data_IF_379232765984
#
_entry.id   IF_379232765984
#
_cell.length_a   1.000
_cell.length_b   1.000
_cell.length_c   1.000
_cell.angle_alpha   90.00
_cell.angle_beta   90.00
_cell.angle_gamma   90.00
#
_symmetry.space_group_name_H-M   'P 1'
#
loop_
_entity.id
_entity.type
_entity.pdbx_description
1 polymer ?
#
# COMPACT_ATOMS: atom_id res chain seq x y z
N UNK A 1 -50.76 22.92 -9.67
CA UNK A 1 -51.03 22.68 -8.23
C UNK A 1 -50.16 21.77 -7.91
N UNK A 2 -48.97 22.13 -6.25
CA UNK A 2 -48.56 21.68 -5.76
C UNK A 2 -49.20 21.17 -4.83
N UNK A 3 -48.81 20.14 -4.61
CA UNK A 3 -49.35 19.26 -3.39
C UNK A 3 -47.62 18.99 -2.05
N UNK A 4 -48.23 20.31 -1.26
CA UNK A 4 -47.68 20.14 -0.13
C UNK A 4 -46.86 19.41 0.92
N UNK A 5 -45.82 18.47 0.51
CA UNK A 5 -45.13 17.93 1.23
C UNK A 5 -45.12 17.85 2.74
N UNK A 6 -45.97 16.77 3.13
CA UNK A 6 -46.15 17.05 5.00
C UNK A 6 -44.95 16.48 5.34
N UNK A 7 -43.94 17.68 5.83
CA UNK A 7 -42.71 16.60 6.66
C UNK A 7 -43.06 16.56 7.72
N UNK A 8 -43.21 15.03 7.90
CA UNK A 8 -43.21 14.04 8.90
C UNK A 8 -42.03 14.18 9.65
N UNK A 9 -42.68 14.27 11.37
CA UNK A 9 -41.43 14.51 12.52
C UNK A 9 -40.75 13.09 12.30
N UNK A 10 -39.04 13.07 12.32
CA UNK A 10 -38.32 11.82 12.09
C UNK A 10 -38.60 11.05 13.58
N UNK A 11 -38.40 9.74 13.56
CA UNK A 11 -39.05 8.89 14.45
C UNK A 11 -37.79 8.95 15.21
N UNK A 12 -37.76 8.58 16.76
CA UNK A 12 -36.88 8.41 18.20
C UNK A 12 -35.48 7.59 17.63
N UNK A 13 -35.73 7.00 16.88
CA UNK A 13 -34.69 5.80 16.47
C UNK A 13 -33.69 6.53 15.43
N UNK A 14 -34.52 7.64 14.35
CA UNK A 14 -33.40 7.93 13.41
C UNK A 14 -32.74 9.03 14.24
N UNK A 15 -32.25 9.45 15.30
CA UNK A 15 -31.86 10.31 16.23
C UNK A 15 -30.13 10.00 16.47
N UNK A 16 -29.71 8.78 16.51
CA UNK A 16 -28.70 7.66 16.54
C UNK A 16 -27.91 7.56 15.13
N UNK A 17 -28.72 7.75 14.21
CA UNK A 17 -27.70 7.13 13.26
C UNK A 17 -27.25 8.24 12.78
N UNK A 18 -25.73 7.67 12.43
CA UNK A 18 -24.54 8.64 11.54
C UNK A 18 -24.92 9.45 10.17
N UNK A 19 -25.38 10.09 10.09
CA UNK A 19 -25.40 10.95 8.53
C UNK A 19 -24.98 11.06 7.35
N UNK A 20 -23.15 10.59 8.00
CA UNK A 20 -22.38 9.81 6.77
C UNK A 20 -22.83 8.67 6.24
N UNK A 21 -22.67 7.57 7.34
CA UNK A 21 -23.35 5.76 6.76
C UNK A 21 -24.65 5.66 6.60
N UNK A 22 -25.42 6.53 6.78
CA UNK A 22 -27.09 6.71 5.78
C UNK A 22 -26.87 7.13 4.49
N UNK A 23 -26.29 8.33 4.45
CA UNK A 23 -26.27 8.86 2.60
C UNK A 23 -24.81 8.00 2.14
N UNK A 24 -24.31 6.85 2.64
CA UNK A 24 -23.11 6.08 1.90
C UNK A 24 -24.48 4.48 1.73
N UNK A 25 -25.18 4.75 2.53
CA UNK A 25 -25.66 3.55 2.35
C UNK A 25 -27.03 3.66 1.22
N UNK A 26 -27.44 5.26 1.31
CA UNK A 26 -28.29 5.77 0.04
C UNK A 26 -27.42 5.62 -1.00
N UNK A 27 -26.59 6.00 -1.37
CA UNK A 27 -25.89 5.65 -2.53
C UNK A 27 -25.22 5.03 -3.04
N UNK A 28 -24.71 3.95 -1.66
CA UNK A 28 -24.30 2.74 -2.70
C UNK A 28 -26.11 1.98 -3.41
N UNK A 29 -27.31 1.91 -2.42
CA UNK A 29 -28.25 1.96 -2.89
C UNK A 29 -28.30 2.03 -4.53
N UNK A 30 -28.54 3.28 -4.54
CA UNK A 30 -28.88 4.43 -5.78
C UNK A 30 -28.11 3.88 -6.96
N UNK A 31 -26.62 3.29 -6.61
CA UNK A 31 -25.54 3.10 -7.74
C UNK A 31 -26.10 1.43 -8.11
N UNK A 32 -26.11 0.81 -7.41
CA UNK A 32 -26.80 -0.78 -7.50
C UNK A 32 -28.25 -0.81 -8.48
N UNK A 33 -28.73 0.38 -8.48
CA UNK A 33 -29.81 0.42 -9.30
C UNK A 33 -29.52 0.75 -10.57
N UNK A 34 -28.66 1.92 -10.75
CA UNK A 34 -28.76 2.52 -12.18
C UNK A 34 -27.54 1.04 -12.67
N UNK A 35 -26.58 0.35 -12.10
CA UNK A 35 -25.95 -0.21 -12.57
C UNK A 35 -27.09 -1.66 -12.76
N UNK A 36 -27.76 -2.11 -12.35
CA UNK A 36 -28.50 -3.14 -12.70
C UNK A 36 -29.84 -2.73 -13.92
N UNK A 37 -30.20 -1.53 -13.85
CA UNK A 37 -31.28 -0.64 -14.78
C UNK A 37 -30.12 -1.13 -15.94
N UNK A 38 -28.53 -0.20 -16.40
CA UNK A 38 -27.53 -0.69 -17.47
C UNK A 38 -27.26 -1.89 -17.68
N UNK A 39 -27.31 -2.72 -16.74
CA UNK A 39 -26.90 -4.34 -17.14
C UNK A 39 -28.34 -5.08 -17.87
N UNK A 40 -29.60 -4.71 -17.58
CA UNK A 40 -30.96 -5.04 -17.77
C UNK A 40 -30.59 -4.55 -19.52
N UNK A 41 -30.38 -3.65 -19.64
CA UNK A 41 -30.40 -2.97 -20.78
C UNK A 41 -29.37 -3.55 -22.01
N UNK A 42 -27.99 -3.93 -21.16
CA UNK A 42 -26.75 -3.95 -22.48
C UNK A 42 -27.40 -5.70 -21.91
N UNK A 43 -28.26 -6.52 -21.24
CA UNK A 43 -28.18 -8.01 -21.53
C UNK A 43 -29.50 -8.25 -22.75
N UNK A 44 -30.39 -6.93 -23.47
CA UNK A 44 -30.85 -7.18 -24.64
C UNK A 44 -30.09 -7.61 -25.85
N UNK A 45 -28.97 -6.73 -25.85
CA UNK A 45 -27.99 -6.97 -27.44
C UNK A 45 -26.68 -8.01 -27.05
N UNK A 46 -26.86 -8.07 -25.83
CA UNK A 46 -25.58 -9.34 -26.37
C UNK A 46 -25.82 -10.32 -26.48
N UNK A 47 -24.56 -10.77 -27.85
CA UNK A 47 -24.91 -12.46 -28.71
C UNK A 47 -23.92 -12.99 -28.20
N UNK A 48 -22.70 -13.13 -26.89
CA UNK A 48 -21.93 -14.10 -26.75
C UNK A 48 -22.74 -14.87 -25.45
N UNK A 49 -22.88 -15.97 -25.77
CA UNK A 49 -23.41 -16.65 -24.33
C UNK A 49 -22.54 -16.84 -23.12
N UNK A 50 -21.53 -16.94 -23.32
CA UNK A 50 -20.56 -16.88 -22.23
C UNK A 50 -21.16 -15.32 -21.39
N UNK A 51 -20.80 -14.08 -22.25
CA UNK A 51 -21.33 -13.10 -21.47
C UNK A 51 -22.26 -12.85 -20.81
N UNK A 52 -23.48 -12.87 -21.55
CA UNK A 52 -24.91 -13.09 -21.31
C UNK A 52 -25.18 -14.11 -20.14
N UNK A 53 -24.26 -15.04 -19.60
CA UNK A 53 -24.06 -15.77 -18.22
C UNK A 53 -23.63 -15.15 -17.30
N UNK A 54 -22.39 -14.10 -17.62
CA UNK A 54 -22.01 -13.81 -16.89
C UNK A 54 -22.63 -12.50 -16.32
N UNK A 55 -23.08 -11.54 -17.28
CA UNK A 55 -24.00 -10.60 -16.65
C UNK A 55 -25.36 -10.53 -16.34
N UNK A 56 -25.83 -12.13 -16.21
CA UNK A 56 -27.20 -11.98 -15.82
C UNK A 56 -26.60 -12.95 -14.25
N UNK A 57 -25.13 -13.32 -13.74
CA UNK A 57 -24.71 -13.66 -12.56
C UNK A 57 -24.68 -12.09 -12.20
N UNK A 58 -24.00 -11.24 -12.91
CA UNK A 58 -23.94 -10.00 -11.88
C UNK A 58 -25.37 -9.18 -11.23
N UNK A 59 -26.22 -9.13 -12.77
CA UNK A 59 -27.73 -8.72 -12.22
C UNK A 59 -28.32 -9.14 -11.09
N UNK A 60 -28.05 -10.64 -11.10
CA UNK A 60 -28.50 -11.75 -9.55
C UNK A 60 -27.88 -10.94 -8.50
N UNK A 61 -26.48 -10.76 -8.52
CA UNK A 61 -26.05 -9.96 -7.40
C UNK A 61 -26.35 -9.03 -6.98
N UNK A 62 -26.48 -7.96 -7.72
CA UNK A 62 -27.31 -6.60 -7.07
C UNK A 62 -28.52 -6.49 -7.25
N UNK A 63 -29.39 -7.46 -7.21
CA UNK A 63 -30.70 -7.07 -6.82
C UNK A 63 -30.49 -7.70 -5.02
N UNK A 64 -29.63 -8.99 -5.41
CA UNK A 64 -29.47 -9.37 -3.66
C UNK A 64 -28.60 -8.42 -2.94
N UNK A 65 -27.88 -7.58 -3.47
CA UNK A 65 -27.31 -6.41 -2.78
C UNK A 65 -27.94 -5.54 -2.17
N UNK A 66 -29.44 -4.73 -3.41
CA UNK A 66 -30.26 -4.15 -3.41
C UNK A 66 -30.87 -4.36 -1.78
N UNK A 67 -31.63 -5.77 -1.97
CA UNK A 67 -32.54 -6.13 -0.96
C UNK A 67 -31.74 -6.16 0.45
N UNK A 68 -30.99 -7.08 0.51
CA UNK A 68 -29.66 -6.39 1.96
C UNK A 68 -30.08 -5.37 2.79
N UNK A 69 -29.27 -4.13 1.62
CA UNK A 69 -29.18 -3.02 2.36
C UNK A 69 -30.63 -2.19 2.23
N UNK A 70 -31.57 -1.85 1.74
CA UNK A 70 -32.69 -2.36 2.07
C UNK A 70 -33.42 -2.49 3.20
N UNK A 71 -32.97 -3.71 3.59
CA UNK A 71 -33.51 -4.40 5.06
C UNK A 71 -32.71 -3.47 6.08
N UNK A 72 -31.30 -3.10 5.70
CA UNK A 72 -30.32 -2.85 6.84
C UNK A 72 -30.71 -0.92 6.90
N UNK A 73 -31.28 -0.34 5.29
CA UNK A 73 -31.63 1.01 6.10
C UNK A 73 -32.98 1.12 6.80
N UNK A 74 -33.80 0.42 6.45
CA UNK A 74 -35.25 0.16 7.02
C UNK A 74 -35.01 -0.17 8.89
N UNK A 75 -33.94 -0.62 9.25
CA UNK A 75 -33.89 -0.82 10.39
C UNK A 75 -33.40 0.27 10.95
N UNK A 76 -32.84 0.88 10.54
CA UNK A 76 -32.26 2.02 10.81
C UNK A 76 -33.24 3.76 10.59
N UNK A 77 -34.70 2.87 10.21
CA UNK A 77 -35.48 3.53 10.04
C UNK A 77 -35.22 4.94 9.01
N UNK A 78 -34.48 4.66 8.05
CA UNK A 78 -34.65 5.21 6.45
C UNK A 78 -35.16 5.04 5.51
N UNK A 79 -35.39 5.97 4.77
CA UNK A 79 -36.16 5.47 3.33
C UNK A 79 -35.64 5.31 2.28
N UNK A 80 -35.12 4.63 1.69
CA UNK A 80 -34.33 4.37 0.46
C UNK A 80 -34.58 5.72 -0.90
N UNK A 81 -33.49 4.82 -1.76
CA UNK A 81 -33.66 6.42 -2.83
C UNK A 81 -34.87 5.83 -3.54
N UNK A 82 -36.01 6.75 -3.88
CA UNK A 82 -36.69 6.52 -4.90
C UNK A 82 -36.21 6.08 -6.22
N UNK A 83 -36.21 4.88 -6.58
CA UNK A 83 -36.17 3.82 -7.68
C UNK A 83 -37.70 3.57 -8.47
N UNK A 84 -37.51 3.67 -9.73
CA UNK A 84 -38.98 3.81 -10.87
C UNK A 84 -37.89 3.13 -11.90
N UNK A 85 -38.66 1.68 -11.47
CA UNK A 85 -38.75 0.50 -12.88
C UNK A 85 -38.73 1.34 -14.10
N UNK A 86 -38.08 1.91 -15.14
CA UNK A 86 -38.18 2.42 -16.47
C UNK A 86 -38.39 0.90 -17.14
N UNK A 87 -39.40 0.21 -17.77
CA UNK A 87 -39.94 -0.42 -18.44
C UNK A 87 -38.94 -0.24 -19.55
N UNK A 88 -37.47 -0.70 -19.93
CA UNK A 88 -37.48 -0.12 -20.98
C UNK A 88 -37.16 -0.94 -22.36
N UNK A 89 -38.56 -1.03 -22.49
CA UNK A 89 -38.97 -1.68 -24.23
C UNK A 89 -38.21 -1.07 -24.86
N UNK A 90 -36.62 -1.36 -25.14
CA UNK A 90 -35.90 -0.63 -26.22
C UNK A 90 -36.06 -0.33 -27.58
N UNK A 91 -37.07 0.63 -28.63
CA UNK A 91 -36.87 -0.04 -30.31
C UNK A 91 -35.86 0.23 -30.84
N UNK A 92 -34.60 0.36 -30.01
CA UNK A 92 -32.88 0.54 -30.24
C UNK A 92 -32.59 -1.10 -31.31
N UNK A 93 -32.03 -1.03 -32.63
CA UNK A 93 -31.91 -1.97 -33.46
C UNK A 93 -30.61 -2.92 -32.55
N UNK A 94 -30.89 -3.99 -32.11
CA UNK A 94 -29.70 -5.05 -31.47
C UNK A 94 -28.51 -5.06 -32.13
N UNK A 95 -27.96 -4.39 -33.57
CA UNK A 95 -27.11 -4.70 -34.37
C UNK A 95 -26.10 -3.36 -33.82
N UNK A 96 -26.22 -2.80 -33.18
CA UNK A 96 -25.58 -1.08 -32.60
C UNK A 96 -24.47 -1.56 -31.86
N UNK A 97 -24.63 -2.33 -30.22
CA UNK A 97 -23.79 -2.44 -29.53
C UNK A 97 -22.46 -3.98 -29.93
N UNK A 98 -21.81 -3.86 -29.96
CA UNK A 98 -21.02 -5.08 -29.97
C UNK A 98 -20.49 -5.52 -28.41
N UNK A 99 -20.38 -7.22 -28.92
CA UNK A 99 -20.18 -7.85 -27.45
C UNK A 99 -18.94 -7.16 -26.68
N UNK A 100 -17.32 -6.77 -27.33
CA UNK A 100 -16.64 -6.09 -27.01
C UNK A 100 -17.05 -5.42 -26.34
N UNK A 101 -17.66 -4.17 -26.56
CA UNK A 101 -18.41 -3.04 -26.02
C UNK A 101 -18.85 -2.90 -24.81
N UNK A 102 -20.43 -4.26 -24.49
CA UNK A 102 -21.13 -4.25 -24.01
C UNK A 102 -19.90 -4.79 -22.71
N UNK A 103 -19.29 -6.11 -22.71
CA UNK A 103 -18.46 -6.62 -21.47
C UNK A 103 -17.69 -5.43 -21.08
N UNK A 104 -16.93 -4.18 -21.49
CA UNK A 104 -15.78 -3.55 -21.74
C UNK A 104 -16.86 -2.15 -20.75
N UNK A 105 -18.06 -2.04 -20.91
CA UNK A 105 -19.00 -0.94 -20.01
C UNK A 105 -19.19 -1.73 -18.91
N UNK A 106 -19.54 -3.33 -18.90
CA UNK A 106 -19.97 -3.98 -17.80
C UNK A 106 -18.57 -4.00 -16.98
N UNK A 107 -17.82 -4.23 -17.55
CA UNK A 107 -16.41 -4.15 -16.31
C UNK A 107 -15.95 -2.46 -16.18
N UNK A 108 -16.41 -1.62 -16.37
CA UNK A 108 -16.78 -0.46 -15.79
C UNK A 108 -17.88 0.02 -14.72
N UNK A 109 -18.84 -0.64 -14.90
CA UNK A 109 -20.14 -0.74 -14.28
C UNK A 109 -19.36 -1.50 -12.45
N UNK A 110 -18.59 -2.93 -13.22
CA UNK A 110 -17.88 -3.45 -11.93
C UNK A 110 -17.31 -2.81 -11.29
N UNK A 111 -16.15 -1.74 -11.70
CA UNK A 111 -15.03 -1.28 -10.77
C UNK A 111 -15.39 -0.21 -10.26
N UNK A 112 -16.52 0.52 -10.83
CA UNK A 112 -17.35 1.74 -10.41
C UNK A 112 -17.87 1.21 -9.10
N UNK A 113 -18.81 0.21 -8.72
CA UNK A 113 -18.68 -0.16 -7.35
C UNK A 113 -18.01 -0.70 -6.42
N UNK A 114 -16.79 -1.65 -6.62
CA UNK A 114 -15.69 -1.56 -6.56
C UNK A 114 -15.15 -0.06 -5.50
N UNK A 115 -14.90 0.74 -6.37
CA UNK A 115 -14.61 2.12 -5.52
C UNK A 115 -15.57 2.42 -4.31
N UNK A 116 -17.15 2.42 -4.80
CA UNK A 116 -17.77 3.04 -4.13
C UNK A 116 -18.09 2.36 -2.79
N UNK A 117 -17.76 0.74 -3.09
CA UNK A 117 -17.87 -0.12 -1.60
C UNK A 117 -16.77 0.23 -0.73
N UNK A 118 -15.61 0.57 -1.28
CA UNK A 118 -14.13 0.36 -0.63
C UNK A 118 -13.96 1.40 -0.18
N UNK A 119 -14.53 2.92 -0.54
CA UNK A 119 -14.28 3.92 -0.28
C UNK A 119 -15.56 4.56 1.12
N UNK A 120 -16.39 3.52 1.39
CA UNK A 120 -17.47 3.50 2.10
C UNK A 120 -17.58 2.92 3.33
N UNK A 121 -16.43 1.96 3.22
CA UNK A 121 -15.68 0.99 4.44
C UNK A 121 -15.35 1.94 5.56
N UNK A 122 -14.27 2.81 4.93
CA UNK A 122 -13.84 3.43 6.03
C UNK A 122 -14.82 4.74 6.73
N UNK A 123 -15.39 5.22 6.59
CA UNK A 123 -16.27 5.98 7.66
C UNK A 123 -17.48 5.09 7.82
N UNK A 124 -17.80 3.64 8.27
CA UNK A 124 -18.62 2.76 8.83
C UNK A 124 -17.82 2.41 9.87
N UNK A 125 -16.76 2.71 10.51
CA UNK A 125 -15.75 2.60 11.85
C UNK A 125 -16.38 1.88 12.82
N UNK A 126 -17.53 2.36 13.05
CA UNK A 126 -18.52 2.24 14.63
C UNK A 126 -19.48 1.09 14.24
N UNK A 127 -20.04 0.64 13.14
CA UNK A 127 -21.13 -0.22 13.05
C UNK A 127 -20.92 -1.31 12.52
N UNK A 128 -20.21 -2.38 13.08
CA UNK A 128 -19.66 -3.84 12.82
C UNK A 128 -20.78 -4.65 12.16
N UNK A 129 -21.94 -4.65 12.52
CA UNK A 129 -22.83 -5.23 11.26
C UNK A 129 -22.68 -4.61 10.14
N UNK A 130 -22.98 -3.32 9.89
CA UNK A 130 -23.04 -2.57 8.86
C UNK A 130 -21.65 -3.12 7.86
N UNK A 131 -20.63 -2.65 8.41
CA UNK A 131 -19.29 -2.90 8.20
C UNK A 131 -19.29 -4.75 7.31
N UNK A 132 -19.58 -5.36 8.16
CA UNK A 132 -19.65 -6.88 7.43
C UNK A 132 -20.34 -6.84 6.58
N UNK A 133 -21.39 -6.54 6.28
CA UNK A 133 -22.51 -6.67 5.09
C UNK A 133 -21.45 -5.83 3.93
N UNK A 134 -20.67 -4.53 4.26
CA UNK A 134 -20.07 -4.23 3.48
C UNK A 134 -18.69 -4.92 2.79
N UNK A 135 -18.15 -5.10 3.60
CA UNK A 135 -16.98 -6.11 3.02
C UNK A 135 -17.39 -7.16 2.67
N UNK A 136 -18.49 -7.75 2.56
CA UNK A 136 -19.72 -8.98 2.06
C UNK A 136 -19.98 -8.85 0.41
N UNK A 137 -19.90 -7.51 0.53
CA UNK A 137 -20.62 -6.71 -0.59
C UNK A 137 -19.33 -6.80 -1.74
N UNK A 138 -17.89 -6.35 -0.90
CA UNK A 138 -17.05 -5.54 -1.84
C UNK A 138 -16.16 -7.26 -2.29
N UNK A 139 -16.14 -8.12 -1.82
CA UNK A 139 -15.24 -9.10 -1.75
C UNK A 139 -16.38 -9.59 -3.00
N UNK A 140 -17.66 -9.86 -2.93
CA UNK A 140 -18.66 -10.41 -3.64
C UNK A 140 -18.20 -9.54 -5.24
N UNK A 141 -18.40 -8.00 -5.30
CA UNK A 141 -18.08 -7.60 -6.54
C UNK A 141 -16.35 -7.55 -7.13
N UNK A 142 -15.75 -7.74 -6.21
CA UNK A 142 -14.28 -7.78 -6.56
C UNK A 142 -14.38 -9.76 -6.92
N UNK A 143 -14.61 -10.40 -6.58
CA UNK A 143 -14.79 -11.83 -7.42
C UNK A 143 -15.13 -11.61 -8.72
N UNK A 144 -16.77 -11.06 -8.64
CA UNK A 144 -17.35 -11.27 -10.28
C UNK A 144 -16.17 -10.38 -11.36
N UNK A 145 -15.42 -8.79 -10.56
CA UNK A 145 -14.75 -7.91 -11.40
C UNK A 145 -13.63 -9.20 -11.44
N UNK A 146 -13.14 -10.10 -11.09
CA UNK A 146 -12.38 -10.94 -11.91
C UNK A 146 -12.49 -11.57 -12.67
N UNK A 147 -13.80 -12.46 -12.66
CA UNK A 147 -14.07 -13.06 -13.70
C UNK A 147 -14.74 -12.54 -14.98
N UNK A 148 -15.14 -11.01 -14.99
CA UNK A 148 -15.35 -10.73 -16.36
C UNK A 148 -13.96 -9.86 -17.25
N UNK A 149 -12.63 -9.48 -15.83
CA UNK A 149 -11.13 -9.02 -16.48
C UNK A 149 -11.02 -10.67 -16.98
N UNK A 150 -11.09 -11.64 -16.27
CA UNK A 150 -10.82 -13.38 -17.22
C UNK A 150 -11.29 -13.77 -18.72
N UNK A 151 -12.52 -13.21 -18.48
CA UNK A 151 -13.13 -13.20 -19.65
C UNK A 151 -12.73 -12.65 -20.96
N UNK A 152 -12.50 -11.30 -20.57
CA UNK A 152 -11.97 -10.25 -21.63
C UNK A 152 -10.60 -10.14 -22.42
N UNK A 153 -9.81 -10.81 -21.28
CA UNK A 153 -8.58 -11.13 -21.61
C UNK A 153 -8.64 -12.58 -22.28
N UNK A 154 -9.36 -13.85 -22.08
CA UNK A 154 -9.46 -14.94 -23.15
C UNK A 154 -10.01 -14.20 -24.62
N UNK A 155 -10.84 -13.18 -24.92
CA UNK A 155 -11.28 -13.13 -25.61
C UNK A 155 -10.42 -11.63 -26.37
N UNK A 156 -9.62 -11.45 -25.70
CA UNK A 156 -8.54 -10.51 -26.59
C UNK A 156 -9.14 -8.79 -26.32
N UNK A 157 -10.05 -9.02 -25.44
CA UNK A 157 -11.06 -7.59 -25.71
C UNK A 157 -10.27 -6.51 -24.45
N UNK A 158 -9.78 -7.02 -24.00
CA UNK A 158 -9.23 -6.28 -22.35
C UNK A 158 -8.59 -5.53 -23.15
N UNK A 159 -8.09 -4.31 -23.46
CA UNK A 159 -7.16 -3.27 -23.97
C UNK A 159 -5.56 -3.26 -22.82
N UNK A 160 -4.98 -3.81 -23.48
CA UNK A 160 -3.70 -4.02 -22.68
C UNK A 160 -3.55 -2.06 -22.62
N UNK A 161 -2.73 -1.79 -21.38
CA UNK A 161 -2.44 -0.34 -21.34
C UNK A 161 -0.91 -0.04 -22.51
N UNK A 162 -0.74 0.77 -23.06
CA UNK A 162 0.04 0.83 -23.43
C UNK A 162 1.37 0.93 -23.06
N UNK A 163 1.91 -0.17 -23.11
CA UNK A 163 3.17 -0.74 -22.33
C UNK A 163 3.70 0.70 -21.80
N UNK A 164 3.79 1.15 -20.67
CA UNK A 164 4.48 2.47 -19.83
C UNK A 164 5.75 1.13 -19.93
N UNK A 165 7.22 1.82 -20.42
CA UNK A 165 8.03 1.55 -20.44
C UNK A 165 8.33 0.66 -19.17
N UNK A 166 8.82 -0.44 -19.25
CA UNK A 166 9.09 -1.28 -17.85
C UNK A 166 9.80 0.09 -16.88
N UNK A 167 8.96 0.24 -16.41
CA UNK A 167 10.15 1.38 -15.00
C UNK A 167 10.53 -0.18 -14.25
N UNK A 168 11.48 0.16 -14.32
CA UNK A 168 12.40 -1.26 -13.65
C UNK A 168 12.21 -1.83 -12.82
N UNK A 169 11.47 -2.50 -12.36
CA UNK A 169 10.98 -3.36 -11.75
C UNK A 169 11.77 -4.35 -10.40
N UNK A 170 12.05 -3.91 -9.52
CA UNK A 170 13.04 -4.63 -8.27
C UNK A 170 12.58 -5.77 -8.05
N UNK A 171 12.42 -6.80 -8.56
CA UNK A 171 11.91 -8.49 -8.68
C UNK A 171 12.26 -8.67 -7.14
N UNK A 172 10.51 -8.66 -6.83
CA UNK A 172 10.14 -9.55 -5.49
C UNK A 172 9.25 -10.56 -5.81
N UNK A 173 9.55 -11.88 -6.29
CA UNK A 173 8.93 -12.55 -6.42
C UNK A 173 8.40 -13.35 -4.85
N UNK A 174 7.00 -14.19 -5.20
CA UNK A 174 6.84 -14.78 -3.93
C UNK A 174 6.46 -16.45 -3.97
N UNK A 175 7.03 -16.91 -3.35
CA UNK A 175 6.96 -18.48 -2.45
C UNK A 175 6.30 -18.55 -2.15
N UNK A 176 4.96 -19.09 -2.41
CA UNK A 176 3.74 -19.37 -1.84
C UNK A 176 4.07 -20.85 -1.23
N UNK A 177 4.30 -21.16 -0.30
CA UNK A 177 4.48 -23.18 -0.10
C UNK A 177 3.18 -23.71 1.01
N UNK A 178 2.62 -24.43 0.45
CA UNK A 178 1.88 -24.97 0.88
C UNK A 178 2.15 -25.54 2.61
N UNK A 179 1.17 -25.10 3.54
CA UNK A 179 1.07 -25.52 4.46
C UNK A 179 1.24 -27.31 4.97
N UNK A 180 1.49 -27.69 5.20
CA UNK A 180 1.51 -29.06 5.88
C UNK A 180 1.78 -28.69 7.03
N UNK A 181 0.86 -28.86 8.11
CA UNK A 181 0.97 -28.68 9.59
C UNK A 181 1.52 -29.87 10.42
N UNK A 182 2.32 -29.21 11.14
CA UNK A 182 3.10 -29.96 11.94
C UNK A 182 3.28 -29.10 13.10
N UNK A 183 3.12 -28.86 14.54
CA UNK A 183 3.16 -28.36 15.41
C UNK A 183 4.42 -27.71 15.61
N UNK A 184 4.77 -26.61 15.71
CA UNK A 184 5.90 -25.85 16.13
C UNK A 184 5.78 -24.86 16.64
N UNK A 185 6.45 -25.03 17.77
CA UNK A 185 6.88 -23.76 19.59
C UNK A 185 6.65 -22.51 18.76
N UNK A 186 5.83 -21.46 19.17
CA UNK A 186 5.11 -20.48 18.78
C UNK A 186 6.68 -19.90 18.78
N UNK A 187 7.72 -20.08 19.78
CA UNK A 187 8.77 -19.04 19.54
C UNK A 187 10.04 -19.27 18.38
N UNK A 188 9.89 -19.83 17.63
CA UNK A 188 10.73 -20.68 16.88
C UNK A 188 10.12 -19.72 15.71
N UNK A 189 8.90 -19.56 15.17
CA UNK A 189 8.24 -18.61 14.56
C UNK A 189 8.78 -17.19 14.41
N UNK A 190 9.04 -16.53 15.27
CA UNK A 190 9.23 -15.15 14.85
C UNK A 190 10.42 -14.65 14.58
N UNK A 191 11.79 -15.63 14.96
CA UNK A 191 13.09 -15.40 14.28
C UNK A 191 13.31 -16.04 12.77
N UNK A 192 12.42 -17.11 12.23
CA UNK A 192 12.29 -17.44 11.07
C UNK A 192 11.78 -16.64 10.28
N UNK A 193 10.61 -15.55 10.65
CA UNK A 193 10.16 -14.95 10.25
C UNK A 193 11.24 -13.60 9.25
N UNK A 194 11.45 -12.99 10.67
CA UNK A 194 12.57 -11.84 10.20
C UNK A 194 13.92 -12.43 9.77
N UNK A 195 13.83 -13.60 9.74
CA UNK A 195 15.22 -13.97 8.49
C UNK A 195 14.53 -13.99 7.08
N UNK A 196 13.27 -14.58 6.99
CA UNK A 196 12.86 -14.91 5.68
C UNK A 196 12.23 -13.43 5.08
N UNK A 197 12.00 -12.43 5.84
CA UNK A 197 11.49 -10.78 5.76
C UNK A 197 12.68 -10.21 5.30
N UNK A 198 12.88 -9.42 4.36
CA UNK A 198 14.17 -9.01 3.57
C UNK A 198 13.69 -7.57 4.10
N UNK A 199 12.86 -6.76 4.35
CA UNK A 199 12.60 -5.12 5.18
C UNK A 199 13.24 -5.63 6.63
N UNK A 200 12.52 -6.79 7.25
CA UNK A 200 12.57 -6.95 8.85
C UNK A 200 14.37 -7.23 8.49
N UNK A 201 14.82 -8.10 7.76
CA UNK A 201 16.55 -8.35 8.20
C UNK A 201 17.36 -7.00 7.83
N UNK A 202 16.72 -6.37 6.84
CA UNK A 202 17.60 -4.81 6.38
C UNK A 202 17.49 -4.02 7.41
N UNK A 203 16.25 -3.95 7.80
CA UNK A 203 16.14 -2.82 9.01
C UNK A 203 17.23 -3.04 10.14
N UNK A 204 16.67 -4.51 10.83
CA UNK A 204 17.94 -4.68 11.74
C UNK A 204 19.18 -4.70 11.66
N UNK A 205 19.87 -5.01 10.48
CA UNK A 205 21.12 -5.13 10.16
C UNK A 205 21.54 -3.41 9.99
N UNK A 206 20.65 -2.71 9.03
CA UNK A 206 20.79 -1.06 9.26
C UNK A 206 21.34 -0.36 10.97
N UNK A 207 20.15 -0.43 11.42
CA UNK A 207 20.24 -0.27 12.75
C UNK A 207 21.75 -0.54 13.43
N UNK A 208 22.16 -2.42 13.12
CA UNK A 208 23.06 -2.42 13.81
C UNK A 208 24.71 -1.72 13.12
N UNK A 209 24.53 -2.28 12.22
CA UNK A 209 25.68 -1.12 11.55
C UNK A 209 25.99 0.26 11.93
N UNK A 210 24.57 1.24 12.42
CA UNK A 210 24.59 2.15 12.78
C UNK A 210 25.44 2.49 13.81
N UNK A 211 24.91 1.49 14.88
CA UNK A 211 25.12 1.56 16.16
C UNK A 211 26.56 1.03 16.80
N UNK A 212 27.16 0.36 15.65
CA UNK A 212 28.41 0.06 15.44
C UNK A 212 29.54 1.18 15.23
N UNK A 213 28.75 1.86 13.71
CA UNK A 213 29.28 2.77 13.25
C UNK A 213 29.65 3.98 13.88
N UNK A 214 28.59 4.32 15.29
CA UNK A 214 28.82 5.28 16.41
C UNK A 214 29.56 5.06 17.37
N UNK A 215 30.01 3.53 17.86
CA UNK A 215 30.68 3.16 18.63
C UNK A 215 32.26 3.73 18.19
N UNK A 216 32.64 3.50 17.39
CA UNK A 216 33.89 3.94 16.20
C UNK A 216 33.75 5.78 16.38
N UNK A 217 33.10 6.51 15.77
CA UNK A 217 32.38 7.54 15.91
C UNK A 217 32.98 8.65 17.34
N UNK A 218 32.55 8.02 18.42
CA UNK A 218 32.78 8.33 19.98
C UNK A 218 34.24 8.08 20.14
N UNK A 219 34.42 6.93 19.38
CA UNK A 219 36.36 6.43 20.05
C UNK A 219 37.24 7.36 18.96
N UNK A 220 36.75 7.74 17.67
CA UNK A 220 37.97 9.14 16.96
C UNK A 220 37.60 10.48 18.11
N UNK A 221 36.45 10.46 18.25
CA UNK A 221 36.36 11.84 19.22
C UNK A 221 37.02 11.43 20.35
N UNK A 222 37.08 10.22 21.63
CA UNK A 222 37.88 10.47 22.63
C UNK A 222 39.47 10.15 22.08
N UNK A 223 39.47 10.48 21.40
CA UNK A 223 41.21 10.37 21.30
C UNK A 223 41.53 11.77 20.44
N UNK A 224 40.69 13.00 20.38
CA UNK A 224 40.67 13.59 19.53
C UNK A 224 40.89 13.95 18.58
N UNK A 225 41.10 12.69 17.34
CA UNK A 225 41.25 12.92 16.00
C UNK A 225 40.00 13.04 14.82
N UNK A 226 38.31 13.62 15.76
CA UNK A 226 37.45 13.68 15.09
C UNK A 226 37.09 14.77 16.26
N UNK A 227 36.55 16.31 15.53
CA UNK A 227 36.40 17.10 16.88
C UNK A 227 34.48 17.08 16.31
N UNK A 228 34.00 16.86 15.38
CA UNK A 228 32.38 15.98 15.00
C UNK A 228 32.15 14.99 14.74
N UNK A 229 31.43 14.46 15.22
CA UNK A 229 30.87 13.13 15.36
C UNK A 229 29.32 13.01 14.19
N UNK A 230 29.62 11.88 13.85
CA UNK A 230 28.75 11.05 12.33
C UNK A 230 27.13 11.20 13.18
N UNK A 231 27.52 10.96 14.22
CA UNK A 231 25.92 11.52 14.90
C UNK A 231 25.55 13.18 15.19
N UNK A 232 26.44 13.44 15.54
CA UNK A 232 26.02 15.75 15.26
C UNK A 232 26.02 15.90 13.80
N UNK A 233 26.22 15.39 12.92
CA UNK A 233 26.26 15.67 11.45
C UNK A 233 24.55 15.12 11.36
N UNK A 234 24.19 14.00 11.91
CA UNK A 234 22.91 13.66 11.57
C UNK A 234 22.11 14.73 12.11
N UNK A 235 22.04 14.69 13.38
CA UNK A 235 21.27 15.32 14.12
C UNK A 235 21.03 17.35 13.85
N UNK A 236 21.87 17.61 12.94
CA UNK A 236 22.51 19.38 12.55
C UNK A 236 21.00 19.46 11.23
N UNK A 237 20.84 18.11 10.95
CA UNK A 237 19.96 18.34 9.82
C UNK A 237 18.14 18.40 10.10
N UNK A 238 18.03 18.16 11.45
CA UNK A 238 16.48 19.06 12.46
C UNK A 238 16.67 19.81 13.26
N UNK A 239 17.82 19.60 13.84
CA UNK A 239 17.80 20.51 15.15
C UNK A 239 19.18 21.86 15.35
N UNK A 240 19.00 22.93 15.53
CA UNK A 240 19.81 23.79 15.88
C UNK A 240 21.28 23.14 16.62
N UNK A 241 22.41 23.90 15.69
CA UNK A 241 23.96 23.84 16.44
C UNK A 241 24.26 23.51 17.66
N UNK A 242 23.43 24.41 18.09
CA UNK A 242 23.76 24.64 19.88
C UNK A 242 23.26 23.61 20.87
N UNK A 243 21.61 23.12 20.40
CA UNK A 243 21.01 21.95 21.03
C UNK A 243 22.05 20.83 20.77
N UNK A 244 22.78 20.19 19.61
CA UNK A 244 22.79 19.12 19.14
C UNK A 244 23.73 18.15 20.32
N UNK A 245 24.55 18.70 21.43
CA UNK A 245 24.54 18.67 22.64
C UNK A 245 24.01 18.33 23.97
N UNK A 246 22.58 18.86 23.52
CA UNK A 246 21.60 18.51 24.53
C UNK A 246 21.29 17.07 24.48
N UNK A 247 20.59 16.55 25.94
CA UNK A 247 20.63 15.24 25.86
C UNK A 247 19.06 14.93 25.03
N UNK A 248 18.22 15.72 24.57
CA UNK A 248 17.23 15.84 23.92
C UNK A 248 17.82 15.76 22.31
N UNK A 249 18.33 16.71 21.82
CA UNK A 249 19.17 16.75 20.77
C UNK A 249 20.28 15.17 20.72
N UNK A 250 20.88 14.39 21.40
CA UNK A 250 21.41 13.41 21.22
C UNK A 250 20.51 12.30 20.52
N UNK A 251 19.02 12.57 21.57
CA UNK A 251 18.48 11.52 21.19
C UNK A 251 17.61 11.70 19.89
N UNK A 252 17.37 12.83 19.75
CA UNK A 252 16.59 13.32 17.93
C UNK A 252 17.83 12.83 16.72
N UNK A 253 18.95 12.80 17.84
CA UNK A 253 20.16 12.81 16.52
C UNK A 253 20.51 11.20 16.08
N UNK A 254 19.99 10.23 17.55
CA UNK A 254 20.38 8.76 17.31
C UNK A 254 18.94 8.09 16.41
N UNK A 255 17.60 9.13 16.90
CA UNK A 255 16.67 8.56 16.15
C UNK A 255 16.80 8.70 14.51
N UNK A 256 17.11 9.88 14.25
CA UNK A 256 18.29 10.51 12.83
C UNK A 256 18.75 9.41 12.43
N UNK A 257 19.73 9.25 12.90
CA UNK A 257 20.20 8.43 12.09
C UNK A 257 19.97 6.80 11.83
N UNK A 258 19.25 6.00 12.60
CA UNK A 258 18.84 4.96 12.90
C UNK A 258 18.01 4.56 11.78
N UNK A 259 16.86 5.48 11.28
CA UNK A 259 16.36 5.53 10.40
C UNK A 259 16.70 5.56 8.69
N UNK A 260 17.69 6.53 8.79
CA UNK A 260 18.76 6.39 7.76
C UNK A 260 19.30 5.52 7.51
N UNK A 261 20.06 4.81 8.48
CA UNK A 261 20.94 3.82 8.68
C UNK A 261 19.75 2.39 8.19
N UNK A 262 18.91 2.43 8.97
CA UNK A 262 17.50 1.35 8.16
C UNK A 262 17.42 1.16 7.33
N UNK A 263 17.44 2.48 6.39
CA UNK A 263 16.89 2.69 5.04
C UNK A 263 18.10 2.00 4.39
N UNK A 264 18.85 2.62 4.69
CA UNK A 264 20.40 1.87 3.85
C UNK A 264 20.40 0.39 3.86
N UNK A 265 20.37 -0.05 5.41
CA UNK A 265 19.95 -1.48 5.47
C UNK A 265 18.61 -2.48 4.91
N UNK A 266 18.01 -1.87 4.45
CA UNK A 266 16.57 -2.19 3.69
C UNK A 266 17.39 -2.10 1.83
N UNK A 267 17.77 -1.17 1.62
CA UNK A 267 18.17 -0.77 0.47
C UNK A 267 19.44 -1.65 -0.22
N UNK A 268 20.04 -2.55 0.72
CA UNK A 268 21.37 -3.32 0.60
C UNK A 268 20.56 -4.91 0.75
N UNK A 269 19.56 -5.34 1.65
CA UNK A 269 18.43 -6.44 1.59
C UNK A 269 18.00 -6.90 0.32
N UNK A 270 17.56 -5.55 -0.20
CA UNK A 270 16.80 -5.76 -1.68
C UNK A 270 17.63 -6.00 -2.80
N UNK A 271 19.32 -5.19 -2.68
CA UNK A 271 20.09 -5.46 -3.48
C UNK A 271 20.59 -6.80 -3.93
N UNK A 272 20.77 -7.56 -2.91
CA UNK A 272 21.15 -8.64 -2.32
C UNK A 272 20.28 -9.39 -2.42
N UNK A 273 19.20 -9.28 -2.36
CA UNK A 273 18.00 -10.68 -2.93
C UNK A 273 18.31 -10.51 -4.46
N UNK A 274 17.67 -9.94 -5.55
CA UNK A 274 18.08 -9.93 -6.64
C UNK A 274 19.42 -9.67 -7.36
N UNK A 275 21.08 -9.35 -6.55
CA UNK A 275 21.77 -9.78 -7.15
C UNK A 275 22.56 -10.92 -6.55
N UNK A 276 22.23 -11.32 -5.28
CA UNK A 276 22.96 -12.67 -4.35
C UNK A 276 23.80 -12.01 -3.49
N UNK A 277 24.19 -12.76 -3.01
CA UNK A 277 25.04 -12.77 -1.65
C UNK A 277 26.77 -12.85 -1.82
N UNK A 278 27.11 -12.69 -3.38
CA UNK A 278 28.11 -12.91 -3.13
C UNK A 278 29.09 -11.58 -3.74
N UNK A 279 30.34 -11.48 -3.52
CA UNK A 279 30.57 -10.31 -2.80
C UNK A 279 29.92 -9.36 -2.05
N UNK A 280 29.61 -9.51 -1.02
CA UNK A 280 29.01 -8.96 0.05
C UNK A 280 29.43 -7.88 0.61
N UNK A 281 30.70 -7.80 0.75
CA UNK A 281 31.69 -7.02 1.09
C UNK A 281 31.74 -5.90 0.31
N UNK A 282 32.22 -5.94 -1.17
CA UNK A 282 32.00 -5.35 -1.85
C UNK A 282 30.49 -4.59 -2.37
N UNK A 283 29.14 -4.68 -1.95
CA UNK A 283 28.17 -4.48 -2.14
C UNK A 283 28.26 -3.68 -0.99
N UNK A 284 28.71 -4.01 0.37
CA UNK A 284 28.69 -2.90 1.54
C UNK A 284 29.59 -1.78 1.12
N UNK A 285 30.55 -1.64 0.52
CA UNK A 285 31.35 -0.64 0.35
C UNK A 285 30.68 0.10 -0.83
N UNK A 286 29.87 -0.15 -1.76
CA UNK A 286 29.34 0.28 -3.05
C UNK A 286 28.31 0.91 -2.14
N UNK A 287 27.40 0.13 -1.07
CA UNK A 287 26.18 1.41 -0.72
C UNK A 287 26.91 2.13 0.52
N UNK A 288 28.33 1.84 1.06
CA UNK A 288 29.06 2.69 2.24
C UNK A 288 28.98 4.60 0.68
N UNK A 289 29.85 3.68 -0.34
CA UNK A 289 30.02 5.44 -0.76
C UNK A 289 28.78 5.92 -1.78
N UNK A 290 27.41 5.26 -1.68
CA UNK A 290 26.41 5.78 -2.18
C UNK A 290 26.03 6.69 -0.95
N UNK A 291 25.84 5.79 0.13
CA UNK A 291 25.21 6.96 1.27
C UNK A 291 25.91 8.08 1.50
N UNK A 292 27.53 7.76 1.99
CA UNK A 292 28.22 8.70 1.75
C UNK A 292 28.78 9.89 0.59
N UNK A 293 28.09 9.78 -1.00
CA UNK A 293 28.01 10.74 -1.93
C UNK A 293 26.89 10.86 -1.53
N UNK A 294 25.84 10.87 -0.84
CA UNK A 294 24.27 11.64 -0.92
C UNK A 294 24.16 11.99 0.27
N UNK A 295 24.48 11.67 1.27
CA UNK A 295 24.85 12.39 2.59
C UNK A 295 25.52 14.02 2.87
N UNK A 296 27.09 13.18 2.78
CA UNK A 296 28.20 14.25 3.12
C UNK A 296 28.74 14.77 1.84
N UNK A 297 28.41 14.45 0.85
CA UNK A 297 28.75 14.77 -0.18
C UNK A 297 27.80 15.29 -1.15
N UNK A 298 26.84 15.31 -0.81
CA UNK A 298 25.65 16.21 -1.59
C UNK A 298 24.69 16.97 -0.79
N UNK A 299 23.97 16.20 0.67
CA UNK A 299 22.92 17.24 1.18
C UNK A 299 23.69 17.74 2.54
N UNK A 300 24.71 17.39 3.04
CA UNK A 300 25.59 18.30 3.93
C UNK A 300 25.57 19.58 3.25
N UNK A 301 26.39 19.72 1.90
CA UNK A 301 26.68 20.72 1.20
C UNK A 301 25.89 21.95 0.44
N UNK A 302 24.44 21.14 0.42
CA UNK A 302 23.38 21.86 -0.37
C UNK A 302 22.77 22.43 0.77
N UNK A 303 22.52 21.95 1.92
CA UNK A 303 21.92 22.76 3.00
C UNK A 303 22.61 23.15 4.05
N UNK A 304 24.13 23.06 3.76
CA UNK A 304 24.87 24.01 4.74
C UNK A 304 25.31 23.09 5.89
N UNK A 305 25.00 22.06 6.04
CA UNK A 305 25.25 21.29 7.69
C UNK A 305 26.49 21.19 8.21
N UNK A 306 26.93 21.89 8.94
CA UNK A 306 28.44 21.90 10.08
C UNK A 306 29.25 22.20 8.79
N UNK A 307 29.19 23.32 7.84
CA UNK A 307 30.25 24.10 7.31
C UNK A 307 31.56 23.76 8.06
N UNK A 308 32.05 23.91 8.99
CA UNK A 308 33.35 23.89 9.50
C UNK A 308 33.75 22.57 9.45
N UNK A 309 33.20 21.60 9.37
CA UNK A 309 33.88 20.20 8.94
C UNK A 309 34.46 20.28 7.67
N UNK A 310 33.48 20.55 6.68
CA UNK A 310 34.88 20.70 5.80
C UNK A 310 36.34 21.29 5.18
N UNK A 311 36.25 21.94 6.42
CA UNK A 311 37.80 22.28 6.66
C UNK A 311 38.78 21.57 7.68
N UNK A 312 38.08 20.62 8.03
CA UNK A 312 38.63 19.22 8.99
C UNK A 312 39.14 18.26 7.90
N UNK A 313 40.18 17.87 7.14
CA UNK A 313 40.73 16.70 6.67
C UNK A 313 40.11 15.31 7.18
N UNK A 314 41.27 15.58 8.61
CA UNK A 314 40.80 14.15 9.44
C UNK A 314 39.63 13.89 9.69
N UNK A 315 38.66 14.59 10.09
CA UNK A 315 37.39 14.80 10.60
C UNK A 315 36.64 13.97 9.01
N UNK A 316 37.02 14.86 8.15
CA UNK A 316 36.20 14.27 6.99
C UNK A 316 36.21 12.77 6.62
N UNK A 317 38.13 11.91 6.60
CA UNK A 317 38.50 10.85 6.64
C UNK A 317 38.27 10.19 7.39
N UNK A 318 37.73 10.20 8.48
CA UNK A 318 37.45 9.56 10.14
C UNK A 318 35.68 9.23 9.45
N UNK A 319 35.06 10.22 9.26
CA UNK A 319 33.23 10.21 8.85
C UNK A 319 33.55 9.11 7.47
N UNK A 320 34.53 9.06 6.34
CA UNK A 320 34.43 8.20 5.23
C UNK A 320 34.83 6.25 5.72
N UNK A 321 35.67 6.61 6.92
CA UNK A 321 35.83 5.23 7.31
C UNK A 321 34.97 4.61 7.81
N UNK A 322 34.20 5.41 8.95
CA UNK A 322 32.90 5.49 9.25
C UNK A 322 31.79 4.62 8.62
N UNK A 323 31.91 5.66 7.31
CA UNK A 323 30.58 4.50 6.37
C UNK A 323 30.97 3.52 5.84
N UNK A 324 32.37 3.42 5.74
CA UNK A 324 32.90 1.83 5.30
C UNK A 324 32.48 0.75 6.24
N UNK A 325 32.84 0.98 7.77
CA UNK A 325 31.84 0.24 8.74
C UNK A 325 31.19 -0.47 9.07
N UNK A 326 30.00 0.74 8.92
CA UNK A 326 28.88 1.07 8.35
C UNK A 326 28.44 -0.02 7.26
N UNK A 327 28.63 -0.09 6.42
CA UNK A 327 28.66 -0.31 5.35
C UNK A 327 29.07 -2.48 4.71
N UNK A 328 29.93 -2.23 5.77
CA UNK A 328 30.88 -3.71 6.04
C UNK A 328 29.92 -4.68 6.82
N UNK A 329 29.58 -3.83 7.99
CA UNK A 329 28.64 -4.35 9.02
C UNK A 329 27.11 -4.73 8.66
N UNK A 330 26.44 -4.40 8.29
CA UNK A 330 25.31 -4.04 7.23
C UNK A 330 25.36 -5.13 6.39
N UNK A 331 26.39 -5.68 5.54
CA UNK A 331 26.17 -6.35 3.99
C UNK A 331 26.98 -7.93 5.23
N UNK A 332 27.73 -7.91 5.99
CA UNK A 332 27.86 -8.98 6.68
C UNK A 332 26.58 -9.19 7.97
N UNK A 333 25.81 -8.80 8.25
CA UNK A 333 24.57 -9.37 8.68
C UNK A 333 23.42 -9.47 7.88
N UNK A 334 23.41 -9.23 6.85
CA UNK A 334 22.37 -9.33 5.57
C UNK A 334 22.89 -10.78 5.06
N UNK A 335 24.12 -10.88 5.05
CA UNK A 335 24.31 -12.09 4.33
C UNK A 335 24.52 -13.14 4.87
N UNK A 336 24.97 -13.24 6.17
CA UNK A 336 25.55 -14.22 7.42
C UNK A 336 23.56 -14.54 7.85
N UNK A 337 22.98 -14.09 7.97
CA UNK A 337 21.25 -14.29 8.40
C UNK A 337 19.98 -14.51 7.93
N UNK A 338 20.51 -13.03 6.68
CA UNK A 338 19.38 -13.12 5.65
C UNK A 338 18.51 -14.29 5.12
N UNK A 339 17.58 -15.08 5.41
CA UNK A 339 17.58 -16.31 3.95
C UNK A 339 16.55 -15.67 2.78
N UNK A 340 17.52 -14.75 2.25
CA UNK A 340 17.01 -13.74 1.22
C UNK A 340 16.90 -14.85 0.08
N UNK A 341 15.51 -15.45 -0.17
CA UNK A 341 14.91 -16.23 -1.61
C UNK A 341 15.68 -15.75 -2.59
N UNK A 342 16.63 -15.96 -3.81
CA UNK A 342 16.27 -15.20 -5.16
C UNK A 342 14.42 -16.02 -5.60
N UNK A 343 14.10 -14.84 -6.29
CA UNK A 343 13.38 -14.84 -6.56
C UNK A 343 13.69 -15.10 -8.33
N UNK A 344 13.12 -16.77 -8.72
CA UNK A 344 13.12 -17.15 -9.81
C UNK A 344 12.04 -16.68 -11.13
#
# INVERSE_FOLDING_TARGET
>A
MAIPRIRRKPSTKQRITNKTESYNLWEIIKYNFIAQERLSFLEDYVQDQDLEFLLKGYHELLVKNIDVLKEEMAKRGLDGPDYQEVDAQSQINPQMLSDRQIANESLLLVQGNVDLLTRTLEPVSHDEQLRSILIQHVNQVMDFRDEIVKYLKMNGWLESPTLFPPVATVNIKYQASEKKSAGRSADAGLLQKLKQDTLAIGTLAGITGTVVMHGFSEIWKLLGLAKITTLQVSGAIFIARDQLDTPVGFIISIIAHLMVGSAGGVLLAYYMKYAGKNLYWLKGLALAGFMLLGGMGFMVRVMQIMPQMHKETVTVLLHIINYFIYGLVVAYVVARYGELRRQN
#
